data_IF_018938646196
#
_entry.id   IF_018938646196
#
_cell.length_a   1.000
_cell.length_b   1.000
_cell.length_c   1.000
_cell.angle_alpha   90.00
_cell.angle_beta   90.00
_cell.angle_gamma   90.00
#
_symmetry.space_group_name_H-M   'P 1'
#
loop_
_entity.id
_entity.type
_entity.pdbx_description
1 polymer ?
#
# COMPACT_ATOMS: atom_id res chain seq x y z
N UNK A 1 -9.97 -9.19 -6.58
CA UNK A 1 -9.39 -8.35 -7.04
C UNK A 1 -7.42 -8.80 -7.73
N UNK A 2 -7.01 -8.49 -8.87
CA UNK A 2 -6.24 -8.87 -9.34
C UNK A 2 -5.01 -8.61 -8.60
N UNK A 3 -4.32 -8.99 -8.33
CA UNK A 3 -2.64 -8.54 -8.12
C UNK A 3 -2.10 -7.57 -9.31
N UNK A 4 -1.64 -6.53 -8.46
CA UNK A 4 -0.63 -5.84 -8.87
C UNK A 4 0.82 -5.94 -9.15
N UNK A 5 1.12 -6.22 -10.78
CA UNK A 5 2.85 -6.21 -10.44
C UNK A 5 3.48 -5.17 -11.23
N UNK A 6 4.49 -4.91 -10.04
CA UNK A 6 5.33 -3.57 -10.27
C UNK A 6 6.38 -4.09 -10.32
N UNK A 7 7.49 -3.12 -10.72
CA UNK A 7 9.12 -3.34 -11.44
C UNK A 7 9.48 -2.93 -9.67
N UNK A 8 10.62 -4.12 -9.26
CA UNK A 8 11.58 -4.17 -8.09
C UNK A 8 12.15 -2.97 -8.12
N UNK A 9 12.34 -2.23 -9.31
CA UNK A 9 13.28 -0.99 -9.36
C UNK A 9 12.18 0.57 -8.95
N UNK A 10 11.08 0.19 -9.02
CA UNK A 10 10.02 1.43 -8.44
C UNK A 10 9.74 1.63 -7.01
N UNK A 11 10.75 0.72 -6.24
CA UNK A 11 9.88 0.89 -4.91
C UNK A 11 11.42 0.96 -4.05
N UNK A 12 10.80 1.33 -3.22
CA UNK A 12 11.51 1.62 -1.65
C UNK A 12 11.82 0.80 -0.26
N UNK A 13 12.69 -0.11 0.03
CA UNK A 13 12.48 -1.30 1.13
C UNK A 13 12.98 -0.41 2.02
N UNK A 14 12.52 -0.79 3.04
CA UNK A 14 12.29 -0.89 4.87
C UNK A 14 12.32 -1.84 5.67
N UNK A 15 13.29 -1.67 6.96
CA UNK A 15 12.59 -2.56 7.72
C UNK A 15 11.88 -2.16 9.50
N UNK A 16 11.22 -3.29 9.65
CA UNK A 16 9.85 -1.98 10.43
C UNK A 16 9.68 -4.14 11.86
N UNK A 17 9.33 -3.27 13.12
CA UNK A 17 8.95 -4.12 14.24
C UNK A 17 7.79 -4.24 13.99
N UNK A 18 7.26 -5.97 14.06
CA UNK A 18 5.64 -6.31 14.09
C UNK A 18 5.41 -6.45 15.23
N UNK A 19 4.17 -6.19 14.98
CA UNK A 19 3.45 -6.82 16.68
C UNK A 19 4.02 -7.95 17.29
N UNK A 20 4.26 -8.73 16.43
CA UNK A 20 4.95 -10.00 17.57
C UNK A 20 6.33 -9.88 17.52
N UNK A 21 7.02 -8.38 17.53
CA UNK A 21 8.27 -8.50 18.09
C UNK A 21 9.46 -8.86 17.33
N UNK A 22 9.01 -9.19 15.85
CA UNK A 22 9.78 -9.77 15.08
C UNK A 22 10.24 -8.40 13.83
N UNK A 23 11.23 -8.66 13.65
CA UNK A 23 11.68 -7.88 12.18
C UNK A 23 11.44 -8.44 11.30
N UNK A 24 10.87 -7.47 10.49
CA UNK A 24 10.21 -7.74 9.05
C UNK A 24 10.70 -6.75 7.80
N UNK A 25 10.83 -7.20 6.86
CA UNK A 25 11.28 -6.54 5.20
C UNK A 25 9.57 -5.76 5.51
N UNK A 26 9.84 -4.72 4.20
CA UNK A 26 8.62 -3.92 3.96
C UNK A 26 9.47 -3.20 3.08
N UNK A 27 8.15 -2.63 1.73
CA UNK A 27 8.60 -2.09 0.88
C UNK A 27 7.44 -0.81 0.57
N UNK A 28 7.87 0.54 0.20
CA UNK A 28 6.66 1.53 0.01
C UNK A 28 7.06 1.50 -1.84
N UNK A 29 5.38 1.79 -2.22
CA UNK A 29 5.02 2.38 -3.64
C UNK A 29 3.83 2.76 -3.66
N UNK A 30 4.16 3.95 -4.68
CA UNK A 30 2.99 4.89 -4.93
C UNK A 30 1.57 5.38 -3.95
N UNK A 31 2.83 5.78 -2.04
CA UNK A 31 2.53 6.01 -0.94
C UNK A 31 1.55 5.07 0.13
N UNK A 32 1.87 3.87 -0.70
CA UNK A 32 1.38 2.60 -0.39
C UNK A 32 2.44 1.87 0.87
N UNK A 33 2.10 1.24 1.60
CA UNK A 33 3.19 0.06 2.55
C UNK A 33 2.82 -0.81 2.69
N UNK A 34 4.16 -1.95 2.12
CA UNK A 34 3.48 -3.23 2.63
C UNK A 34 4.67 -4.13 3.14
N UNK A 35 4.11 -4.67 3.55
CA UNK A 35 4.93 -5.92 4.24
C UNK A 35 5.14 -7.39 3.27
N UNK A 36 6.66 -7.67 3.49
CA UNK A 36 7.10 -9.04 2.66
C UNK A 36 6.13 -10.18 2.78
N UNK A 37 5.83 -11.47 2.29
CA UNK A 37 5.26 -12.33 2.77
C UNK A 37 5.99 -13.58 1.53
N UNK A 38 6.67 -13.88 0.77
CA UNK A 38 7.80 -14.67 -0.03
C UNK A 38 8.00 -14.30 -1.04
N UNK A 39 8.91 -15.08 -1.12
CA UNK A 39 9.84 -14.91 -2.86
C UNK A 39 9.73 -16.34 -3.76
N UNK A 40 9.28 -16.09 -4.91
CA UNK A 40 9.52 -17.40 -5.56
C UNK A 40 10.97 -17.27 -6.95
N UNK A 41 11.46 -17.83 -7.42
CA UNK A 41 12.54 -17.57 -8.41
C UNK A 41 11.67 -17.66 -9.74
N UNK A 42 12.48 -17.66 -10.22
CA UNK A 42 11.79 -16.87 -12.08
C UNK A 42 11.38 -18.02 -12.34
N UNK A 43 11.71 -18.93 -12.45
CA UNK A 43 10.62 -20.16 -13.14
C UNK A 43 9.61 -20.65 -12.36
N UNK A 44 9.23 -20.20 -11.33
CA UNK A 44 8.02 -20.25 -10.26
C UNK A 44 7.05 -18.95 -10.33
N UNK A 45 6.90 -18.45 -11.25
CA UNK A 45 6.06 -17.66 -11.88
C UNK A 45 4.48 -17.96 -11.02
N UNK A 46 4.06 -18.95 -11.97
CA UNK A 46 2.73 -19.65 -11.40
C UNK A 46 2.36 -19.12 -9.81
N UNK A 47 3.24 -19.63 -9.32
CA UNK A 47 3.10 -20.23 -7.77
C UNK A 47 3.08 -18.81 -7.02
N UNK A 48 3.95 -17.69 -7.56
CA UNK A 48 3.95 -16.17 -6.96
C UNK A 48 2.24 -15.88 -7.18
N UNK A 49 2.01 -15.94 -8.25
CA UNK A 49 0.60 -15.22 -8.50
C UNK A 49 -0.61 -16.20 -8.16
N UNK A 50 -0.21 -17.36 -7.94
CA UNK A 50 -1.59 -18.04 -7.75
C UNK A 50 -1.46 -17.89 -5.44
N UNK A 51 -0.73 -17.84 -5.35
CA UNK A 51 -0.17 -17.01 -3.74
C UNK A 51 -0.74 -15.90 -3.74
N UNK A 52 -0.48 -14.68 -4.73
CA UNK A 52 -1.18 -13.42 -4.69
C UNK A 52 -2.96 -13.40 -5.27
N UNK A 53 -3.23 -13.98 -5.99
CA UNK A 53 -4.28 -14.68 -5.71
C UNK A 53 -5.45 -14.65 -4.70
N UNK A 54 -5.13 -15.82 -4.29
CA UNK A 54 -5.38 -16.76 -3.02
C UNK A 54 -5.21 -15.47 -1.76
N UNK A 55 -4.39 -14.33 -1.52
CA UNK A 55 -4.66 -13.57 -0.85
C UNK A 55 -5.49 -12.59 -0.97
N UNK A 56 -5.68 -11.87 -2.26
CA UNK A 56 -6.63 -10.47 -3.02
C UNK A 56 -8.23 -11.24 -2.62
N UNK A 57 -8.40 -12.84 -3.19
CA UNK A 57 -9.33 -13.35 -2.66
C UNK A 57 -9.76 -13.07 -1.14
N UNK A 58 -9.19 -12.93 -0.02
CA UNK A 58 -9.52 -12.63 1.14
C UNK A 58 -9.12 -11.35 1.45
N UNK A 59 -9.75 -10.51 0.61
CA UNK A 59 -9.50 -8.61 0.33
C UNK A 59 -8.69 -8.05 0.99
N UNK A 60 -7.47 -8.66 0.85
CA UNK A 60 -6.06 -8.46 1.23
C UNK A 60 -5.63 -7.34 0.28
N UNK A 61 -5.24 -6.52 0.09
CA UNK A 61 -4.26 -5.36 -1.23
C UNK A 61 -3.15 -6.04 -1.17
N UNK A 62 -2.95 -7.03 -2.56
CA UNK A 62 -1.77 -7.71 -2.58
C UNK A 62 -0.97 -6.84 -4.19
N UNK A 63 0.84 -7.34 -4.05
CA UNK A 63 1.90 -6.80 -5.39
C UNK A 63 2.40 -7.60 -5.46
N UNK A 64 2.89 -7.96 -6.63
CA UNK A 64 4.27 -8.60 -6.98
C UNK A 64 4.98 -7.89 -7.32
N UNK A 65 6.37 -8.25 -6.65
CA UNK A 65 7.35 -7.32 -7.59
C UNK A 65 8.19 -8.32 -8.43
N UNK A 66 8.47 -7.91 -9.52
CA UNK A 66 9.37 -8.46 -10.80
C UNK A 66 10.82 -7.99 -10.22
N UNK A 67 11.76 -8.94 -10.41
CA UNK A 67 12.94 -8.53 -10.61
C UNK A 67 13.85 -9.43 -11.31
N UNK A 68 15.33 -9.78 -11.92
CA UNK A 68 16.15 -10.41 -12.44
C UNK A 68 16.18 -11.75 -11.62
N UNK A 69 16.19 -11.80 -10.06
CA UNK A 69 16.03 -13.13 -9.38
C UNK A 69 14.67 -13.58 -9.38
N UNK A 70 13.62 -12.83 -9.59
CA UNK A 70 12.05 -14.15 -8.80
C UNK A 70 11.29 -12.46 -8.63
N UNK A 71 10.12 -13.28 -8.09
CA UNK A 71 8.94 -12.71 -8.13
C UNK A 71 9.20 -12.56 -6.59
N UNK A 72 8.49 -11.51 -5.88
CA UNK A 72 8.63 -11.12 -4.34
C UNK A 72 6.62 -10.66 -4.56
N UNK A 73 6.28 -11.54 -2.99
CA UNK A 73 4.88 -11.49 -2.96
C UNK A 73 4.79 -10.44 -1.90
N UNK A 74 4.03 -9.59 -1.72
CA UNK A 74 3.50 -8.47 -0.97
C UNK A 74 2.04 -7.77 -0.63
N UNK A 75 2.12 -7.86 1.14
CA UNK A 75 0.86 -7.92 1.31
C UNK A 75 0.75 -6.55 1.57
N UNK A 76 -0.41 -4.83 1.76
CA UNK A 76 -0.62 -3.96 2.04
C UNK A 76 -0.31 -4.79 3.82
N UNK A 77 0.38 -3.33 4.67
CA UNK A 77 0.36 -2.66 5.46
C UNK A 77 -1.34 -1.95 5.80
N UNK A 78 -2.16 -2.21 6.43
CA UNK A 78 -3.34 -1.55 6.44
C UNK A 78 -3.01 -0.34 7.27
N UNK A 79 -2.87 1.08 6.75
CA UNK A 79 -2.85 2.07 7.13
C UNK A 79 -4.14 2.73 7.74
N UNK A 80 -4.39 3.21 8.82
CA UNK A 80 -5.51 3.80 9.23
C UNK A 80 -5.72 4.08 8.11
N UNK A 81 -7.32 4.65 7.91
CA UNK A 81 -7.65 5.86 6.96
C UNK A 81 -7.25 7.10 7.10
N UNK A 82 -6.45 7.42 6.40
CA UNK A 82 -5.64 8.83 6.70
C UNK A 82 -7.14 9.76 6.45
N UNK A 83 -7.05 10.19 7.61
CA UNK A 83 -8.41 11.34 7.82
C UNK A 83 -7.99 12.40 6.46
N UNK A 84 -8.82 12.54 5.35
CA UNK A 84 -8.40 13.18 4.47
C UNK A 84 -8.11 14.86 5.14
N UNK A 85 -6.66 15.38 4.80
CA UNK A 85 -6.27 16.36 5.41
C UNK A 85 -7.43 17.24 5.07
N UNK A 86 -7.77 18.14 5.81
CA UNK A 86 -8.58 19.76 5.58
C UNK A 86 -8.36 20.04 4.41
N UNK A 87 -9.20 20.43 3.21
CA UNK A 87 -9.14 21.27 2.30
C UNK A 87 -9.40 22.14 3.55
N UNK A 88 -8.42 23.60 3.43
CA UNK A 88 -9.02 24.80 4.12
C UNK A 88 -10.56 25.03 3.45
N UNK A 89 -11.72 24.23 4.28
CA UNK A 89 -12.71 25.52 3.86
C UNK A 89 -12.70 27.04 3.93
N UNK A 90 -12.43 27.36 2.54
CA UNK A 90 -12.72 28.45 2.52
C UNK A 90 -14.02 29.45 3.23
N UNK A 91 -13.51 29.77 4.30
CA UNK A 91 -14.37 30.35 5.27
C UNK A 91 -14.90 32.06 5.04
N UNK A 92 -16.06 32.28 4.44
CA UNK A 92 -16.85 32.91 3.76
C UNK A 92 -17.69 33.22 4.48
N UNK A 93 -17.07 34.05 6.19
CA UNK A 93 -17.43 34.54 7.03
C UNK A 93 -17.98 35.96 6.99
N UNK A 94 -18.66 36.60 6.65
CA UNK A 94 -19.54 37.89 6.81
C UNK A 94 -18.87 39.11 7.16
N UNK A 95 -19.35 40.36 6.94
CA UNK A 95 -19.95 40.86 8.03
C UNK A 95 -21.44 41.62 7.81
N UNK A 96 -22.15 41.07 8.42
CA UNK A 96 -23.40 41.71 8.11
C UNK A 96 -23.29 43.14 9.01
N UNK A 97 -24.07 44.28 8.04
CA UNK A 97 -24.57 45.69 8.62
C UNK A 97 -24.65 46.41 7.29
N UNK A 98 -26.36 46.54 6.92
CA UNK A 98 -26.90 48.28 7.97
C UNK A 98 -28.71 47.96 7.86
N UNK A 99 -29.01 48.26 9.04
CA UNK A 99 -30.00 49.22 9.37
C UNK A 99 -31.15 49.57 8.39
N UNK A 100 -32.70 49.22 8.72
CA UNK A 100 -33.95 49.96 8.68
C UNK A 100 -33.72 51.15 7.69
N UNK A 101 -34.64 51.67 6.71
CA UNK A 101 -35.26 52.36 6.64
C UNK A 101 -36.29 51.92 5.79
#
# INVERSE_FOLDING_TARGET
>A
MSPLTISETLIHYFTFVSPDGCLRQGMRSGGQLYSYVASFPAACQNQAYALAYGLSEYGQQVVITDSDNGYNVWKELRSLPQPALNQPETSSIFPTEHRRC
#
